data_IF_611026104414
#
_entry.id   IF_611026104414
#
_cell.length_a   1.000
_cell.length_b   1.000
_cell.length_c   1.000
_cell.angle_alpha   90.00
_cell.angle_beta   90.00
_cell.angle_gamma   90.00
#
_symmetry.space_group_name_H-M   'P 1'
#
loop_
_entity.id
_entity.type
_entity.pdbx_description
1 polymer ?
#
# COMPACT_ATOMS: atom_id res chain seq x y z
N UNK A 1 8.06 -24.14 4.66
CA UNK A 1 9.12 -22.94 5.22
C UNK A 1 8.27 -21.47 5.48
N UNK A 2 8.34 -21.77 6.65
CA UNK A 2 7.20 -20.43 7.63
C UNK A 2 8.28 -19.08 7.82
N UNK A 3 7.69 -18.20 7.10
CA UNK A 3 8.03 -16.99 7.01
C UNK A 3 7.73 -16.24 8.38
N UNK A 4 9.05 -16.02 9.35
CA UNK A 4 8.62 -14.94 10.08
C UNK A 4 8.60 -13.04 9.67
N UNK A 5 7.82 -12.29 9.74
CA UNK A 5 7.61 -11.12 9.36
C UNK A 5 9.09 -10.36 9.83
N UNK A 6 10.02 -10.94 10.22
CA UNK A 6 11.55 -10.33 10.10
C UNK A 6 11.98 -9.95 8.71
N UNK A 7 11.16 -10.13 7.78
CA UNK A 7 11.60 -9.99 6.42
C UNK A 7 10.56 -9.64 5.24
N UNK A 8 9.77 -8.63 5.97
CA UNK A 8 9.24 -7.82 5.00
C UNK A 8 10.44 -6.66 4.87
N UNK A 9 10.74 -7.43 3.41
CA UNK A 9 11.82 -6.80 2.88
C UNK A 9 11.19 -4.80 2.45
N UNK A 10 12.12 -3.89 2.84
CA UNK A 10 11.00 -2.49 2.89
C UNK A 10 11.40 -2.69 1.41
N UNK A 11 12.24 -3.05 0.69
CA UNK A 11 12.84 -3.02 -0.79
C UNK A 11 11.31 -3.56 -1.78
N UNK A 12 10.42 -4.51 -1.74
CA UNK A 12 9.41 -4.85 -2.20
C UNK A 12 8.03 -3.46 -2.51
N UNK A 13 7.93 -2.82 -1.43
CA UNK A 13 6.86 -2.30 -0.96
C UNK A 13 7.49 -0.81 -1.56
N UNK A 14 8.70 -0.31 -1.56
CA UNK A 14 9.03 0.56 -2.17
C UNK A 14 8.90 0.47 -4.21
N UNK A 15 9.28 -0.61 -4.14
CA UNK A 15 8.98 -1.25 -5.74
C UNK A 15 7.40 -0.75 -6.03
N UNK A 16 6.59 -1.25 -5.22
CA UNK A 16 5.08 -1.18 -5.22
C UNK A 16 4.97 0.30 -5.87
N UNK A 17 5.05 1.22 -5.73
CA UNK A 17 4.91 2.63 -5.83
C UNK A 17 5.92 3.57 -7.44
N UNK A 18 6.43 2.65 -7.99
CA UNK A 18 7.86 2.98 -8.33
C UNK A 18 7.99 2.73 -10.21
N UNK A 19 7.19 2.59 -11.08
CA UNK A 19 6.92 1.98 -12.30
C UNK A 19 7.72 2.97 -13.03
N UNK A 20 9.12 3.21 -12.73
CA UNK A 20 9.94 4.25 -13.95
C UNK A 20 11.81 4.49 -13.08
N UNK A 21 12.24 3.83 -14.02
CA UNK A 21 14.03 3.63 -13.83
C UNK A 21 15.01 5.03 -13.92
N UNK A 22 13.89 5.98 -13.52
CA UNK A 22 15.27 7.02 -13.05
C UNK A 22 14.64 7.75 -12.16
N UNK A 23 13.74 7.46 -10.63
CA UNK A 23 13.36 8.21 -10.13
C UNK A 23 14.29 7.67 -8.45
N UNK A 24 14.82 8.88 -7.73
CA UNK A 24 15.13 8.75 -6.25
C UNK A 24 14.03 7.76 -5.55
N UNK A 25 13.98 6.88 -4.67
CA UNK A 25 13.07 6.21 -3.90
C UNK A 25 13.62 6.11 -2.47
N UNK A 26 13.49 7.09 -1.50
CA UNK A 26 13.67 6.75 -0.18
C UNK A 26 12.29 6.23 0.59
N UNK A 27 12.99 5.40 1.59
CA UNK A 27 11.86 4.10 2.28
C UNK A 27 12.68 4.27 3.80
N UNK A 28 11.65 4.68 4.15
CA UNK A 28 12.02 4.52 5.61
C UNK A 28 11.16 3.71 6.48
N UNK A 29 11.43 2.89 7.34
CA UNK A 29 10.78 1.67 7.68
C UNK A 29 10.60 1.56 9.17
N UNK A 30 9.38 1.45 10.07
CA UNK A 30 9.75 1.02 11.82
C UNK A 30 8.33 -0.49 11.50
N UNK A 31 9.07 -1.36 12.62
CA UNK A 31 8.47 -1.99 13.08
C UNK A 31 8.11 -2.02 14.30
N UNK A 32 6.95 -2.66 15.18
CA UNK A 32 6.52 -2.83 16.56
C UNK A 32 7.47 -3.78 16.80
N UNK A 33 8.19 -3.41 17.72
CA UNK A 33 9.18 -4.50 18.35
C UNK A 33 8.22 -6.07 19.28
N UNK A 34 9.04 -7.18 18.59
CA UNK A 34 8.11 -8.44 18.88
C UNK A 34 7.18 -8.85 18.59
N UNK A 35 6.89 -8.12 17.22
CA UNK A 35 5.87 -8.73 16.57
C UNK A 35 5.90 -9.90 15.45
N UNK A 36 5.83 -10.81 15.74
CA UNK A 36 6.33 -11.72 14.85
C UNK A 36 5.37 -12.86 14.31
N UNK A 37 3.95 -12.30 14.45
CA UNK A 37 2.70 -12.99 13.50
C UNK A 37 3.30 -12.79 11.78
N UNK A 38 2.83 -14.02 11.14
CA UNK A 38 3.10 -14.17 9.82
C UNK A 38 1.50 -13.96 9.22
N UNK A 39 1.95 -12.74 8.16
CA UNK A 39 1.08 -12.39 7.14
C UNK A 39 -0.26 -13.44 6.47
N UNK A 40 -1.08 -13.55 6.51
CA UNK A 40 -2.28 -14.29 5.58
C UNK A 40 -3.25 -14.10 4.54
N UNK A 41 -4.10 -13.69 5.42
CA UNK A 41 -5.07 -12.46 4.84
C UNK A 41 -4.91 -11.28 4.84
N UNK A 42 -4.50 -10.22 4.20
CA UNK A 42 -4.47 -8.83 4.36
C UNK A 42 -5.51 -8.18 2.86
N UNK A 43 -6.01 -7.20 3.95
CA UNK A 43 -7.03 -6.47 2.94
C UNK A 43 -6.25 -4.83 2.86
N UNK A 44 -6.69 -4.28 1.47
CA UNK A 44 -5.43 -3.61 1.13
C UNK A 44 -6.14 -2.35 1.24
N UNK A 45 -5.74 -0.62 1.50
CA UNK A 45 -6.89 0.37 1.20
C UNK A 45 -5.65 1.24 0.92
N UNK A 46 -6.51 1.61 -0.73
CA UNK A 46 -5.34 2.99 -1.15
C UNK A 46 -6.38 4.31 -0.91
N UNK A 47 -6.13 5.11 -0.62
CA UNK A 47 -6.77 6.40 -0.14
C UNK A 47 -5.78 7.64 -0.58
N UNK A 48 -6.40 8.47 -1.27
CA UNK A 48 -5.75 9.68 -2.22
C UNK A 48 -4.98 9.14 -3.36
N UNK A 49 -5.25 8.17 -4.18
CA UNK A 49 -4.79 7.50 -5.37
C UNK A 49 -5.79 8.48 -6.42
N UNK A 50 -6.45 8.70 -6.51
CA UNK A 50 -7.49 9.07 -7.72
C UNK A 50 -6.86 10.50 -8.42
N UNK A 51 -5.81 11.01 -8.20
CA UNK A 51 -5.69 12.20 -9.01
C UNK A 51 -3.97 11.19 -9.91
N UNK A 52 -3.75 10.30 -9.96
CA UNK A 52 -2.73 9.51 -10.45
C UNK A 52 -3.42 8.76 -11.77
N UNK A 53 -4.89 8.61 -11.70
CA UNK A 53 -5.54 8.04 -13.08
C UNK A 53 -5.80 6.39 -13.08
N UNK A 54 -6.45 5.52 -13.66
CA UNK A 54 -6.98 4.93 -13.50
C UNK A 54 -6.32 3.60 -13.43
N UNK A 55 -4.94 4.16 -14.52
CA UNK A 55 -3.98 3.08 -15.36
C UNK A 55 -3.15 2.79 -14.03
N UNK A 56 -2.77 3.79 -13.31
CA UNK A 56 -1.59 3.91 -11.64
C UNK A 56 -2.18 3.23 -10.73
N UNK A 57 -3.35 3.44 -10.50
CA UNK A 57 -4.32 2.61 -9.76
C UNK A 57 -4.04 1.51 -10.05
N UNK A 58 -4.65 0.51 -11.07
CA UNK A 58 -4.77 -0.83 -11.54
C UNK A 58 -3.30 -1.18 -11.43
N UNK A 59 -1.92 -0.42 -12.26
CA UNK A 59 -0.80 -0.83 -11.89
C UNK A 59 -0.54 -1.38 -10.02
N UNK A 60 -1.00 -0.40 -9.47
CA UNK A 60 -0.43 -0.72 -7.81
C UNK A 60 -1.43 -1.85 -7.54
N UNK A 61 -3.03 -1.94 -7.37
CA UNK A 61 -3.62 -3.42 -7.59
C UNK A 61 -2.45 -4.74 -8.09
N UNK A 62 -2.34 -4.57 -9.37
CA UNK A 62 -1.70 -5.87 -9.60
C UNK A 62 -0.09 -6.22 -8.82
N UNK A 63 0.68 -5.33 -9.01
CA UNK A 63 1.85 -5.42 -8.58
C UNK A 63 1.90 -5.74 -6.72
N UNK A 64 0.44 -5.33 -6.21
CA UNK A 64 0.70 -5.35 -4.98
C UNK A 64 0.20 -6.81 -4.58
N UNK A 65 -0.66 -7.71 -5.78
CA UNK A 65 -1.67 -9.03 -5.66
C UNK A 65 -0.16 -9.65 -6.01
N UNK A 66 0.79 -9.01 -7.13
CA UNK A 66 2.18 -9.89 -7.14
C UNK A 66 3.19 -10.43 -6.05
N UNK A 67 3.35 -9.01 -5.53
CA UNK A 67 3.96 -9.11 -4.28
C UNK A 67 3.93 -10.19 -3.18
N UNK A 68 2.29 -9.28 -2.74
CA UNK A 68 1.90 -10.68 -1.64
C UNK A 68 2.02 -11.96 -2.15
N UNK A 69 1.53 -12.39 -3.40
CA UNK A 69 1.17 -13.77 -3.57
C UNK A 69 2.36 -14.58 -3.50
N UNK A 70 4.22 -14.02 -4.25
CA UNK A 70 5.32 -14.50 -3.89
C UNK A 70 5.30 -15.49 -2.51
N UNK A 71 4.44 -14.47 -1.76
CA UNK A 71 4.80 -15.04 -0.12
C UNK A 71 3.81 -15.52 0.33
N UNK A 72 3.14 -16.03 -0.26
CA UNK A 72 1.49 -16.53 0.39
C UNK A 72 0.52 -16.06 0.87
N UNK A 73 0.51 -14.91 0.79
CA UNK A 73 -0.35 -14.04 1.42
C UNK A 73 -1.67 -13.75 0.61
N UNK A 74 -2.80 -13.61 0.94
CA UNK A 74 -3.93 -13.47 0.63
C UNK A 74 -4.13 -12.18 -0.05
N UNK A 75 -5.04 -11.34 -0.80
CA UNK A 75 -5.30 -10.03 -0.74
C UNK A 75 -6.43 -9.64 -1.25
N UNK A 76 -7.43 -8.76 -0.66
CA UNK A 76 -8.23 -8.12 -1.13
C UNK A 76 -8.29 -6.70 -1.21
N UNK A 77 -8.94 -5.67 -2.19
CA UNK A 77 -8.33 -4.66 -1.89
C UNK A 77 -10.24 -3.90 -1.60
N UNK A 78 -9.81 -2.77 -0.23
CA UNK A 78 -11.05 -2.01 -0.15
C UNK A 78 -11.73 -1.46 -0.87
N UNK A 79 -12.60 -0.83 -1.15
CA UNK A 79 -13.70 0.16 -2.16
C UNK A 79 -14.23 0.89 -1.54
N UNK A 80 -13.59 2.06 -1.59
CA UNK A 80 -14.42 3.82 -1.16
C UNK A 80 -15.12 4.04 -2.60
N UNK A 81 -16.01 3.34 -3.10
CA UNK A 81 -16.71 3.91 -3.86
C UNK A 81 -18.13 5.39 -3.47
N UNK A 82 -17.50 6.06 -4.00
CA UNK A 82 -18.40 7.58 -3.22
C UNK A 82 -19.81 7.46 -4.57
N UNK A 83 -19.96 6.77 -5.63
CA UNK A 83 -20.86 7.70 -5.82
C UNK A 83 -22.31 6.59 -6.54
N UNK A 84 -21.48 5.23 -5.89
CA UNK A 84 -23.09 4.18 -5.03
C UNK A 84 -24.14 4.09 -4.75
N UNK A 85 -25.31 4.13 -5.27
CA UNK A 85 -26.53 4.75 -4.95
C UNK A 85 -26.60 3.32 -3.80
N UNK A 86 -25.99 2.18 -3.85
CA UNK A 86 -25.98 1.05 -3.41
C UNK A 86 -24.71 1.80 -1.94
N UNK A 87 -25.10 1.34 -0.97
CA UNK A 87 -24.48 1.23 0.68
C UNK A 87 -23.49 0.83 0.03
N UNK A 88 -21.97 1.21 -0.11
CA UNK A 88 -20.66 1.16 0.10
C UNK A 88 -20.74 0.24 1.23
N UNK A 89 -19.70 -0.77 1.38
CA UNK A 89 -19.84 -1.74 2.45
C UNK A 89 -18.92 -0.81 3.37
N UNK A 90 -18.92 -0.91 4.74
CA UNK A 90 -17.60 0.08 5.53
C UNK A 90 -16.73 -1.06 5.54
N UNK A 91 -15.35 -0.41 5.22
CA UNK A 91 -14.11 -0.88 5.73
C UNK A 91 -14.09 -2.49 6.72
N UNK A 92 -14.51 -2.57 7.63
CA UNK A 92 -14.54 -3.22 8.76
C UNK A 92 -15.38 -4.50 8.28
N UNK A 93 -16.87 -4.14 7.56
CA UNK A 93 -17.24 -5.57 7.04
C UNK A 93 -16.74 -5.76 5.56
N UNK A 94 -15.93 -5.19 5.18
CA UNK A 94 -15.04 -5.77 3.70
C UNK A 94 -14.14 -6.76 4.51
N UNK A 95 -13.33 -5.78 5.56
CA UNK A 95 -11.96 -6.92 6.59
C UNK A 95 -13.05 -8.53 6.78
N UNK A 96 -14.07 -8.10 7.69
CA UNK A 96 -14.86 -9.45 7.93
C UNK A 96 -15.41 -10.38 6.74
N UNK A 97 -16.04 -9.85 5.79
CA UNK A 97 -16.24 -10.63 4.81
C UNK A 97 -15.21 -11.53 3.92
N UNK A 98 -13.56 -10.71 3.44
CA UNK A 98 -12.77 -11.51 3.47
C UNK A 98 -11.90 -11.92 4.46
N UNK A 99 -12.92 -11.94 6.00
CA UNK A 99 -11.84 -12.83 6.52
C UNK A 99 -9.72 -12.32 6.87
N UNK A 100 -10.11 -10.79 6.83
CA UNK A 100 -8.65 -10.60 6.89
C UNK A 100 -8.18 -10.34 8.32
N UNK A 101 -6.75 -10.99 8.40
CA UNK A 101 -5.87 -10.92 9.83
C UNK A 101 -5.43 -9.85 10.01
N UNK A 102 -4.80 -8.59 9.01
CA UNK A 102 -4.47 -7.55 8.78
C UNK A 102 -5.00 -6.69 7.85
N UNK A 103 -4.90 -6.00 7.80
CA UNK A 103 -5.03 -4.23 7.31
C UNK A 103 -3.51 -3.40 7.06
N UNK A 104 -3.79 -3.36 5.19
CA UNK A 104 -2.44 -2.11 4.68
C UNK A 104 -3.15 -1.13 4.43
N UNK A 105 -2.87 -0.09 5.20
CA UNK A 105 -3.28 1.05 4.57
C UNK A 105 -2.28 2.27 4.04
N UNK A 106 -2.63 2.23 2.53
CA UNK A 106 -1.70 3.35 1.78
C UNK A 106 -2.50 4.45 1.55
N UNK A 107 -1.57 5.70 2.16
CA UNK A 107 -2.38 7.02 1.95
C UNK A 107 -1.01 7.86 1.12
N UNK A 108 -1.41 8.56 -0.19
CA UNK A 108 -0.67 9.62 -0.18
C UNK A 108 -0.80 10.90 0.77
N UNK A 109 0.43 10.96 0.97
CA UNK A 109 0.59 12.45 1.85
C UNK A 109 0.97 13.76 1.24
N UNK A 110 1.53 13.29 0.23
CA UNK A 110 2.16 14.75 -0.57
C UNK A 110 2.65 14.18 -1.98
N UNK A 111 2.35 15.52 -3.09
CA UNK A 111 3.20 15.21 -4.22
C UNK A 111 2.74 15.94 -5.19
N UNK A 112 3.43 15.99 -6.44
CA UNK A 112 3.21 17.03 -7.16
C UNK A 112 3.09 15.93 -8.96
N UNK A 113 1.85 15.86 -9.63
CA UNK A 113 1.54 15.53 -11.07
C UNK A 113 2.01 16.85 -12.14
N UNK A 114 2.73 16.62 -12.63
CA UNK A 114 2.97 17.44 -13.60
C UNK A 114 1.40 17.51 -14.29
N UNK A 115 1.29 18.88 -14.87
CA UNK A 115 -0.34 18.77 -15.44
C UNK A 115 -0.15 19.16 -16.90
N UNK A 116 0.70 18.94 -17.73
CA UNK A 116 0.57 18.34 -19.34
C UNK A 116 1.14 17.09 -19.68
N UNK A 117 1.74 16.62 -18.56
CA UNK A 117 2.22 14.95 -19.15
C UNK A 117 1.62 14.22 -18.25
N UNK A 118 0.70 14.44 -17.33
CA UNK A 118 0.19 13.74 -16.44
C UNK A 118 1.45 13.00 -15.34
N UNK A 119 2.66 13.09 -15.37
CA UNK A 119 3.76 12.30 -15.11
C UNK A 119 3.62 12.50 -14.05
N UNK A 120 3.86 11.69 -12.63
CA UNK A 120 4.32 11.97 -11.06
C UNK A 120 5.52 12.45 -11.36
N UNK A 121 5.98 13.97 -10.94
CA UNK A 121 7.05 14.50 -10.37
C UNK A 121 7.78 14.08 -9.15
N UNK A 122 6.78 14.10 -8.13
CA UNK A 122 7.11 13.50 -6.76
C UNK A 122 5.87 13.05 -6.10
N UNK A 123 5.50 12.34 -5.37
CA UNK A 123 4.71 11.47 -4.66
C UNK A 123 5.84 11.05 -2.87
N UNK A 124 4.57 11.68 -2.04
CA UNK A 124 5.04 11.13 -0.53
C UNK A 124 3.90 10.00 -0.22
N UNK A 125 4.45 9.27 0.03
CA UNK A 125 3.05 7.80 0.98
C UNK A 125 3.49 7.30 2.24
N UNK A 126 2.47 6.97 2.66
CA UNK A 126 2.42 6.38 4.14
C UNK A 126 1.99 4.61 4.24
N UNK A 127 2.69 3.99 4.19
CA UNK A 127 2.25 2.57 4.06
C UNK A 127 2.09 2.01 5.87
N UNK A 128 0.77 1.72 6.20
CA UNK A 128 0.36 1.11 7.55
C UNK A 128 -0.21 -0.18 7.30
N UNK A 129 0.37 -1.13 8.13
CA UNK A 129 -0.01 -2.53 8.26
C UNK A 129 -0.21 -2.36 10.26
N UNK A 130 -1.98 -2.81 9.80
CA UNK A 130 -2.60 -2.93 11.35
C UNK A 130 -2.73 -4.45 11.16
N UNK A 131 -2.91 -4.68 12.60
CA UNK A 131 -3.34 -6.12 12.98
C UNK A 131 -4.19 -5.74 13.53
N UNK A 132 -5.38 -6.97 13.35
CA UNK A 132 -6.88 -6.21 13.29
C UNK A 132 -7.86 -7.06 14.39
N UNK A 133 -6.86 -8.13 15.39
CA UNK A 133 -6.85 -8.61 16.41
C UNK A 133 -6.84 -7.75 17.00
N UNK A 134 -5.35 -6.85 17.19
CA UNK A 134 -4.96 -6.41 18.26
C UNK A 134 -5.07 -4.81 17.95
N UNK A 135 -5.86 -4.44 17.48
CA UNK A 135 -6.07 -3.20 16.74
C UNK A 135 -5.12 -2.44 16.81
N UNK A 136 -4.03 -2.64 16.48
CA UNK A 136 -2.50 -2.13 16.29
C UNK A 136 -1.89 -1.95 14.91
N UNK A 137 -1.04 -0.65 15.03
CA UNK A 137 -0.26 -0.77 14.16
C UNK A 137 0.84 -1.40 13.97
N UNK A 138 1.23 -2.21 13.25
CA UNK A 138 2.43 -3.01 13.65
C UNK A 138 3.86 -2.67 12.63
N UNK A 139 3.49 -1.92 11.59
CA UNK A 139 4.68 -1.60 10.34
C UNK A 139 3.87 -0.46 10.09
N UNK A 140 5.27 0.31 9.63
CA UNK A 140 4.94 1.43 8.77
C UNK A 140 5.96 1.90 8.09
N UNK A 141 5.62 2.34 6.72
CA UNK A 141 6.87 3.30 5.56
C UNK A 141 6.58 4.00 5.60
N UNK A 142 7.12 5.31 5.71
CA UNK A 142 6.94 6.36 5.09
C UNK A 142 8.14 6.23 3.53
N UNK A 143 7.17 6.83 2.11
CA UNK A 143 7.75 6.45 0.87
C UNK A 143 7.82 7.69 0.26
N UNK A 144 8.91 8.12 -0.25
CA UNK A 144 9.15 9.82 -0.80
C UNK A 144 9.83 9.11 -2.35
N UNK A 145 9.25 9.29 -3.50
CA UNK A 145 9.05 8.98 -4.91
C UNK A 145 9.66 10.70 -5.61
N UNK A 146 10.89 10.97 -6.39
CA UNK A 146 10.95 11.93 -7.04
C UNK A 146 11.53 11.58 -8.27
N UNK A 147 11.20 11.96 -9.04
CA UNK A 147 12.22 12.04 -10.28
C UNK A 147 13.39 13.08 -10.83
N UNK A 148 14.51 12.26 -10.49
CA UNK A 148 15.38 13.07 -10.76
C UNK A 148 15.88 14.20 -11.07
N UNK A 149 15.71 15.58 -10.41
CA UNK A 149 16.29 16.66 -10.61
C UNK A 149 16.93 17.24 -9.17
N UNK A 150 18.09 17.83 -9.39
CA UNK A 150 18.67 17.81 -8.04
C UNK A 150 17.87 19.48 -7.91
N UNK A 151 17.70 19.72 -6.56
CA UNK A 151 18.10 21.18 -5.56
C UNK A 151 17.63 20.63 -4.78
#
# INVERSE_FOLDING_TARGET
MTIRVGSLPAAPIAVLLVGCACARVNVETSKRRGYEKKLDRTIVAFIGMERFGDSYQQMLHERTIAEFAKRGVAVAFATFDRLSLDETPSFDAQAKEFRASTALIVYRTEGTIDSLSGQIVNAEFDAQLFDLALQKRVWRAAIRYGSGGGL
#
